data_IF_002683222761
#
_entry.id   IF_002683222761
#
_cell.length_a   1.000
_cell.length_b   1.000
_cell.length_c   1.000
_cell.angle_alpha   90.00
_cell.angle_beta   90.00
_cell.angle_gamma   90.00
#
_symmetry.space_group_name_H-M   'P 1'
#
loop_
_entity.id
_entity.type
_entity.pdbx_description
1 polymer ?
#
# COMPACT_ATOMS: atom_id res chain seq x y z
N UNK A 1 -4.16 -3.28 -9.64
CA UNK A 1 -5.02 -3.16 -10.81
C UNK A 1 -4.69 -2.22 -12.02
N UNK A 2 -4.22 -0.92 -11.38
CA UNK A 2 -3.80 -0.08 -13.31
C UNK A 2 -2.62 -0.88 -14.01
N UNK A 3 -1.42 -1.46 -12.66
CA UNK A 3 -0.61 -2.40 -13.78
C UNK A 3 -1.29 -3.58 -14.55
N UNK A 4 -2.32 -4.02 -13.84
CA UNK A 4 -2.62 -5.43 -14.69
C UNK A 4 -3.52 -4.65 -15.71
N UNK A 5 -4.12 -3.73 -15.86
CA UNK A 5 -5.40 -3.02 -16.30
C UNK A 5 -4.16 -2.86 -17.72
N UNK A 6 -2.82 -1.99 -17.79
CA UNK A 6 -1.74 -1.43 -19.00
C UNK A 6 -1.08 -2.57 -19.22
N UNK A 7 -0.91 -3.82 -18.41
CA UNK A 7 -0.09 -5.10 -19.58
C UNK A 7 -0.49 -5.90 -19.94
N UNK A 8 -2.48 -5.68 -19.27
CA UNK A 8 -3.44 -6.88 -20.39
C UNK A 8 -3.39 -8.10 -19.37
N UNK A 9 -2.69 -8.17 -18.38
CA UNK A 9 -2.18 -9.72 -17.76
C UNK A 9 -2.42 -9.08 -16.07
N UNK A 10 -2.70 -10.53 -15.63
CA UNK A 10 -2.93 -10.22 -14.07
C UNK A 10 -1.47 -10.31 -13.62
N UNK A 11 -1.65 -9.53 -12.04
CA UNK A 11 -0.06 -10.05 -11.24
C UNK A 11 0.61 -10.81 -11.32
N UNK A 12 -0.07 -12.10 -10.88
CA UNK A 12 0.51 -13.48 -10.97
C UNK A 12 1.20 -14.55 -12.15
N UNK A 13 0.39 -13.19 -13.32
CA UNK A 13 1.49 -13.91 -14.14
C UNK A 13 2.76 -13.15 -14.37
N UNK A 14 2.27 -11.50 -14.24
CA UNK A 14 3.41 -10.68 -14.49
C UNK A 14 5.05 -11.06 -13.25
N UNK A 15 4.37 -11.37 -12.46
CA UNK A 15 5.59 -12.78 -11.79
C UNK A 15 5.99 -13.88 -11.95
N UNK A 16 5.55 -14.66 -12.91
CA UNK A 16 5.59 -16.03 -13.27
C UNK A 16 6.85 -15.65 -14.61
N UNK A 17 5.92 -14.46 -15.18
CA UNK A 17 7.16 -14.23 -16.15
C UNK A 17 8.32 -13.42 -16.44
N UNK A 18 8.09 -12.40 -15.45
CA UNK A 18 9.34 -11.48 -15.17
C UNK A 18 9.99 -11.47 -14.22
N UNK A 19 9.29 -12.02 -12.96
CA UNK A 19 9.57 -12.05 -11.50
C UNK A 19 9.02 -11.18 -10.76
N UNK A 20 9.74 -10.77 -9.58
CA UNK A 20 9.42 -9.62 -8.90
C UNK A 20 10.51 -8.45 -9.27
N UNK A 21 11.54 -8.63 -10.05
CA UNK A 21 11.94 -7.67 -10.60
C UNK A 21 11.65 -6.91 -11.86
N UNK A 22 10.97 -7.12 -12.41
CA UNK A 22 10.35 -7.32 -13.26
C UNK A 22 8.74 -6.08 -12.96
N UNK A 23 8.27 -7.30 -11.99
CA UNK A 23 7.11 -6.16 -11.20
C UNK A 23 7.19 -4.85 -10.98
N UNK A 24 8.48 -5.07 -10.01
CA UNK A 24 8.91 -3.83 -9.04
C UNK A 24 9.15 -2.51 -10.21
N UNK A 25 9.68 -2.79 -11.73
CA UNK A 25 10.34 -1.87 -12.34
C UNK A 25 8.76 -1.33 -13.46
N UNK A 26 7.67 -2.45 -13.46
CA UNK A 26 6.03 -1.56 -14.00
C UNK A 26 5.41 -0.64 -12.90
N UNK A 27 5.89 -1.07 -12.19
CA UNK A 27 5.39 -0.12 -10.27
C UNK A 27 6.04 1.30 -10.26
N UNK A 28 7.30 1.11 -10.32
CA UNK A 28 7.94 2.33 -10.13
C UNK A 28 7.34 3.17 -11.07
N UNK A 29 6.89 2.73 -12.49
CA UNK A 29 6.90 4.06 -13.90
C UNK A 29 5.72 3.99 -13.64
N UNK A 30 4.38 2.84 -13.04
CA UNK A 30 3.24 3.50 -12.62
C UNK A 30 3.00 4.70 -11.50
N UNK A 31 3.51 3.94 -10.77
CA UNK A 31 3.74 5.97 -9.37
C UNK A 31 4.47 6.91 -9.77
N UNK A 32 5.67 6.59 -10.32
CA UNK A 32 6.09 8.11 -10.63
C UNK A 32 5.12 8.55 -12.05
N UNK A 33 4.31 8.77 -12.79
CA UNK A 33 3.27 8.67 -13.82
C UNK A 33 2.23 9.16 -12.83
N UNK A 34 1.11 8.17 -12.32
CA UNK A 34 0.53 8.59 -11.26
C UNK A 34 0.10 9.64 -10.12
N UNK A 35 1.38 9.60 -9.27
CA UNK A 35 2.06 10.85 -8.40
C UNK A 35 1.76 11.74 -8.98
N UNK A 36 1.96 12.22 -10.22
CA UNK A 36 2.27 13.75 -10.81
C UNK A 36 0.77 14.14 -11.04
N UNK A 37 -0.10 13.17 -11.41
CA UNK A 37 -1.75 13.75 -11.31
C UNK A 37 -2.14 14.20 -10.09
N UNK A 38 -3.17 15.09 -10.77
CA UNK A 38 -3.95 15.48 -9.28
C UNK A 38 -5.52 15.26 -9.16
N UNK A 39 -6.01 15.35 -7.91
CA UNK A 39 -7.00 14.92 -7.81
C UNK A 39 -7.81 13.18 -7.62
N UNK A 40 -6.86 12.33 -7.70
CA UNK A 40 -6.84 10.95 -7.42
C UNK A 40 -5.93 10.36 -6.19
N UNK A 41 -6.95 9.26 -5.67
CA UNK A 41 -6.02 8.50 -4.60
C UNK A 41 -5.41 7.35 -5.19
N UNK A 42 -4.52 7.34 -4.80
CA UNK A 42 -3.29 5.81 -5.23
C UNK A 42 -3.02 5.32 -4.02
N UNK A 43 -3.69 3.96 -4.52
CA UNK A 43 -3.06 2.73 -3.73
C UNK A 43 -2.28 1.99 -4.08
N UNK A 44 -1.27 1.79 -3.11
CA UNK A 44 0.14 1.36 -3.63
C UNK A 44 0.05 -0.22 -3.01
N UNK A 45 0.42 -0.89 -3.30
CA UNK A 45 1.13 -2.18 -2.93
C UNK A 45 2.22 -1.76 -1.41
N UNK A 46 2.33 -2.87 -0.83
CA UNK A 46 3.18 -2.88 0.65
C UNK A 46 4.95 -2.60 0.32
N UNK A 47 5.38 -3.47 -0.98
CA UNK A 47 6.62 -3.65 -1.39
C UNK A 47 7.22 -1.95 -1.81
N UNK A 48 5.91 -1.01 -2.38
CA UNK A 48 6.27 -0.12 -3.26
C UNK A 48 7.76 0.79 -2.53
N UNK A 49 7.37 1.06 -0.99
CA UNK A 49 8.22 1.75 -0.36
C UNK A 49 9.46 1.51 -0.11
N UNK A 50 10.29 -0.18 -0.55
CA UNK A 50 11.27 -0.41 -0.69
C UNK A 50 12.26 0.69 -1.67
N UNK A 51 11.90 0.98 -2.38
CA UNK A 51 12.53 2.14 -3.34
C UNK A 51 12.87 3.27 -3.16
N UNK A 52 13.73 3.95 -2.88
CA UNK A 52 14.05 5.12 -2.42
C UNK A 52 12.98 6.08 -3.49
N UNK A 53 13.09 6.01 -4.88
CA UNK A 53 12.51 7.03 -6.09
C UNK A 53 11.20 6.80 -5.08
N UNK A 54 10.40 5.30 -5.48
CA UNK A 54 9.03 5.20 -4.75
C UNK A 54 8.92 6.25 -3.94
N UNK A 55 9.14 6.00 -3.09
CA UNK A 55 9.16 7.31 -1.82
C UNK A 55 9.37 8.78 -2.19
N UNK A 56 9.93 9.13 -3.05
CA UNK A 56 10.40 10.68 -3.25
C UNK A 56 9.18 11.14 -3.67
N UNK A 57 9.15 10.26 -4.98
CA UNK A 57 7.50 10.59 -5.59
C UNK A 57 6.40 10.84 -4.87
N UNK A 58 6.17 9.61 -4.06
CA UNK A 58 4.74 9.80 -2.99
C UNK A 58 4.75 11.04 -2.00
N UNK A 59 6.11 10.79 -1.97
CA UNK A 59 6.32 11.80 -0.28
C UNK A 59 6.55 13.92 -0.82
N UNK A 60 6.94 13.53 -2.28
CA UNK A 60 6.99 15.36 -3.04
C UNK A 60 5.67 15.42 -2.96
N UNK A 61 4.99 14.42 -3.84
CA UNK A 61 3.89 14.62 -4.80
C UNK A 61 2.25 14.64 -4.56
N UNK A 62 2.04 14.56 -2.58
CA UNK A 62 0.76 14.10 -2.45
C UNK A 62 0.99 13.90 -1.14
N UNK A 63 -0.47 13.50 -0.56
CA UNK A 63 -0.29 13.66 0.98
C UNK A 63 -0.51 11.84 1.24
N UNK A 64 0.00 11.36 2.26
CA UNK A 64 1.03 9.92 2.33
C UNK A 64 -0.06 9.45 3.75
N UNK A 65 -0.67 8.43 3.41
CA UNK A 65 -1.22 7.69 4.59
C UNK A 65 -0.82 6.56 4.75
N UNK A 66 -0.32 6.56 6.00
CA UNK A 66 0.28 4.73 6.37
C UNK A 66 -1.43 4.04 6.81
N UNK A 67 -1.63 3.56 5.95
CA UNK A 67 -2.96 2.72 7.12
C UNK A 67 -1.69 1.25 7.78
N UNK A 68 -1.91 1.44 9.02
CA UNK A 68 -1.48 0.35 9.95
C UNK A 68 -1.87 -0.46 10.31
N UNK A 69 -1.53 -1.98 9.88
CA UNK A 69 -2.27 -2.92 10.63
C UNK A 69 -1.46 -4.00 10.96
N UNK A 70 -2.04 -4.68 11.95
CA UNK A 70 -1.57 -5.99 12.93
C UNK A 70 -1.52 -7.11 12.70
N UNK A 71 -0.26 -7.32 12.86
CA UNK A 71 0.09 -9.07 11.87
C UNK A 71 -1.56 -10.16 12.09
N UNK A 72 -2.15 -10.29 13.30
CA UNK A 72 -3.22 -10.95 13.61
C UNK A 72 -4.17 -10.53 12.57
N UNK A 73 -4.57 -9.54 12.01
CA UNK A 73 -5.38 -8.81 10.87
C UNK A 73 -5.09 -8.93 9.91
N UNK A 74 -3.49 -9.25 9.29
CA UNK A 74 -2.95 -9.25 8.30
C UNK A 74 -3.26 -10.69 7.56
N UNK A 75 -2.57 -11.58 8.65
CA UNK A 75 -2.75 -12.68 8.82
C UNK A 75 -4.56 -13.46 8.51
N UNK A 76 -5.40 -12.59 9.18
CA UNK A 76 -7.29 -13.00 8.85
C UNK A 76 -7.63 -12.61 7.29
N UNK A 77 -6.68 -11.64 7.14
CA UNK A 77 -7.07 -10.99 5.55
C UNK A 77 -5.94 -12.16 4.56
N UNK A 78 -5.36 -12.52 5.07
CA UNK A 78 -4.31 -13.52 4.26
C UNK A 78 -5.19 -14.91 4.07
N UNK A 79 -5.51 -15.21 5.15
CA UNK A 79 -6.48 -16.36 4.93
C UNK A 79 -7.78 -16.79 3.69
N UNK A 80 -8.02 -15.19 3.46
CA UNK A 80 -9.28 -15.26 2.26
C UNK A 80 -8.92 -15.13 1.24
N UNK A 81 -7.60 -14.43 1.54
CA UNK A 81 -6.93 -14.15 0.01
C UNK A 81 -6.10 -15.02 -0.22
N UNK A 82 -6.12 -16.29 -1.18
CA UNK A 82 -5.37 -16.63 -1.41
C UNK A 82 -4.09 -16.31 -2.94
N UNK A 83 -4.71 -15.32 -3.47
CA UNK A 83 -3.96 -15.31 -4.85
C UNK A 83 -2.94 -14.13 -4.10
N UNK A 84 -1.79 -13.94 -3.29
CA UNK A 84 -0.84 -13.21 -2.79
C UNK A 84 0.36 -14.20 -2.23
N UNK A 85 1.11 -14.56 -3.55
CA UNK A 85 1.70 -15.55 -3.58
C UNK A 85 3.15 -15.14 -2.32
N UNK A 86 3.86 -13.90 -1.88
CA UNK A 86 4.26 -14.04 -1.00
C UNK A 86 4.05 -14.33 0.74
N UNK A 87 2.85 -14.87 0.57
CA UNK A 87 2.23 -15.42 1.76
C UNK A 87 2.31 -16.58 1.82
N UNK A 88 2.13 -17.63 0.56
CA UNK A 88 2.26 -18.55 0.79
C UNK A 88 3.29 -19.89 0.80
N UNK A 89 3.65 -19.65 2.25
CA UNK A 89 5.01 -19.95 2.42
C UNK A 89 4.29 -20.63 3.67
N UNK A 90 5.43 -21.51 4.86
CA UNK A 90 5.20 -22.34 5.60
C UNK A 90 4.97 -21.63 6.91
N UNK A 91 5.04 -20.67 7.30
CA UNK A 91 5.16 -19.59 8.26
C UNK A 91 4.91 -18.46 8.58
N UNK A 92 3.65 -18.10 7.62
CA UNK A 92 3.42 -16.20 7.39
C UNK A 92 3.22 -15.61 8.59
N UNK A 93 2.77 -16.07 10.10
CA UNK A 93 3.53 -15.08 10.91
C UNK A 93 4.78 -14.33 11.26
N UNK A 94 5.64 -15.22 10.96
CA UNK A 94 7.18 -14.74 11.07
C UNK A 94 7.54 -13.97 9.82
N UNK A 95 7.04 -14.63 8.91
CA UNK A 95 7.31 -13.68 7.55
C UNK A 95 6.55 -12.47 7.65
N UNK A 96 5.53 -12.37 8.03
CA UNK A 96 4.84 -10.75 7.94
C UNK A 96 5.51 -10.01 9.49
N UNK A 97 5.85 -11.01 10.22
CA UNK A 97 6.44 -10.27 11.57
C UNK A 97 8.13 -9.37 10.81
N UNK A 98 8.84 -9.67 10.01
CA UNK A 98 10.06 -9.49 9.40
C UNK A 98 9.40 -8.92 8.30
N UNK A 99 8.82 -8.99 7.64
CA UNK A 99 8.11 -7.71 6.57
C UNK A 99 7.99 -6.26 7.37
N UNK A 100 6.92 -6.68 8.45
CA UNK A 100 6.59 -5.49 9.15
C UNK A 100 7.62 -4.34 9.67
N UNK A 101 8.74 -5.32 10.34
CA UNK A 101 9.94 -4.76 11.00
C UNK A 101 11.30 -4.11 10.36
N UNK A 102 11.06 -4.49 8.45
CA UNK A 102 11.67 -3.95 7.71
C UNK A 102 10.73 -3.02 7.16
N UNK A 103 9.79 -3.08 6.67
CA UNK A 103 9.19 -1.78 6.05
C UNK A 103 8.77 -0.80 6.90
N UNK A 104 8.20 -0.88 8.11
CA UNK A 104 7.51 -0.33 8.91
C UNK A 104 8.23 1.29 9.01
N UNK A 105 9.36 1.41 9.14
CA UNK A 105 10.16 3.01 8.97
C UNK A 105 10.13 3.40 8.12
N UNK A 106 9.96 2.62 6.60
CA UNK A 106 9.95 3.19 5.38
C UNK A 106 8.81 3.98 5.34
N UNK A 107 7.22 3.33 5.59
CA UNK A 107 6.34 3.83 5.49
C UNK A 107 6.42 5.01 6.43
N UNK A 108 6.52 4.73 7.68
CA UNK A 108 7.09 6.36 8.70
C UNK A 108 7.64 7.52 8.38
N UNK A 109 8.94 6.94 7.43
CA UNK A 109 9.47 7.99 6.75
C UNK A 109 9.34 8.91 5.60
N UNK A 110 7.87 8.62 5.13
CA UNK A 110 7.27 9.23 4.23
C UNK A 110 5.19 9.48 4.62
N UNK A 111 4.98 8.61 5.56
CA UNK A 111 3.77 9.27 6.15
C UNK A 111 3.37 10.63 6.20
N UNK A 112 2.44 11.27 6.19
CA UNK A 112 2.14 12.73 6.88
C UNK A 112 0.66 12.44 7.66
N UNK A 113 0.19 10.71 7.93
CA UNK A 113 -0.71 10.72 8.57
C UNK A 113 -0.57 8.81 8.41
N UNK A 114 -0.84 8.59 9.89
CA UNK A 114 -0.51 7.24 10.55
C UNK A 114 -1.96 6.81 11.20
N UNK A 115 -2.74 5.98 10.40
CA UNK A 115 -4.02 5.69 10.84
C UNK A 115 -3.97 3.95 11.73
N UNK A 116 -3.82 3.83 12.67
CA UNK A 116 -4.45 2.33 13.14
C UNK A 116 -5.53 1.61 12.56
N UNK A 117 -5.78 0.35 11.95
CA UNK A 117 -6.87 -0.36 11.18
C UNK A 117 -7.75 -0.55 12.28
N UNK A 118 -6.83 -1.32 13.17
CA UNK A 118 -7.49 -2.44 13.99
C UNK A 118 -8.76 -1.92 14.77
N UNK A 119 -9.39 -3.54 14.49
CA UNK A 119 -11.19 -3.15 14.80
C UNK A 119 -11.73 -2.04 14.37
N UNK A 120 -11.30 -1.17 13.01
CA UNK A 120 -12.18 -0.16 12.58
C UNK A 120 -12.45 -0.31 11.28
N UNK A 121 -13.81 -0.07 10.98
CA UNK A 121 -13.96 -0.59 9.73
C UNK A 121 -13.68 0.61 8.47
N UNK A 122 -14.05 -0.20 7.43
CA UNK A 122 -13.08 0.64 6.32
C UNK A 122 -13.68 2.18 6.30
N UNK A 123 -15.57 2.51 6.21
CA UNK A 123 -15.78 3.61 6.46
C UNK A 123 -15.43 4.51 7.76
N UNK A 124 -15.31 3.91 8.58
CA UNK A 124 -14.57 4.47 10.09
C UNK A 124 -13.08 5.05 9.67
N UNK A 125 -11.93 4.54 9.03
CA UNK A 125 -11.20 4.55 8.53
C UNK A 125 -11.31 5.79 7.96
N UNK A 126 -12.12 5.97 6.47
CA UNK A 126 -12.30 6.62 5.49
C UNK A 126 -12.56 8.14 6.37
N UNK A 127 -13.78 7.72 7.11
CA UNK A 127 -13.93 9.50 7.65
C UNK A 127 -12.64 9.86 8.66
N UNK A 128 -12.41 9.61 9.07
CA UNK A 128 -10.80 9.60 10.02
C UNK A 128 -9.96 10.52 8.59
N UNK A 129 -9.42 9.87 7.56
CA UNK A 129 -8.75 10.30 6.42
C UNK A 129 -9.26 11.65 6.24
N UNK A 130 -10.56 11.81 5.85
CA UNK A 130 -10.76 13.01 5.25
C UNK A 130 -11.10 14.63 5.89
N UNK A 131 -11.20 14.14 7.36
CA UNK A 131 -11.15 14.80 8.76
C UNK A 131 -9.62 15.10 8.79
N UNK A 132 -8.90 14.98 8.75
CA UNK A 132 -7.53 15.08 8.34
C UNK A 132 -7.14 16.13 7.21
N UNK A 133 -7.27 15.65 6.36
CA UNK A 133 -7.22 16.17 4.94
C UNK A 133 -7.85 17.13 4.85
N UNK A 134 -9.32 17.41 5.34
CA UNK A 134 -10.52 18.65 5.03
C UNK A 134 -11.21 18.78 6.57
N UNK A 135 -10.23 19.43 7.73
CA UNK A 135 -10.68 19.73 8.94
C UNK A 135 -11.83 20.95 9.17
N UNK A 136 -11.72 21.90 8.00
CA UNK A 136 -13.40 22.46 7.80
C UNK A 136 -14.24 21.45 7.49
N UNK A 137 -14.56 20.69 6.63
CA UNK A 137 -15.77 20.03 6.21
C UNK A 137 -16.40 19.19 7.08
N UNK A 138 -15.30 18.89 7.61
CA UNK A 138 -15.34 17.79 9.18
C UNK A 138 -16.49 18.41 10.28
N UNK A 139 -16.26 19.91 10.08
CA UNK A 139 -17.32 20.59 11.43
C UNK A 139 -18.19 20.78 10.69
N UNK A 140 -18.60 20.35 9.03
CA UNK A 140 -20.15 20.77 8.71
C UNK A 140 -20.57 19.07 8.65
N UNK A 141 -20.53 18.29 8.90
CA UNK A 141 -21.09 17.06 9.37
C UNK A 141 -20.93 16.85 10.81
#
# INVERSE_FOLDING_TARGET
KVIEERTGAAISWIFELEGEPGFRQREQKVIAELSAEHGIVLATGGGAVLFPENRRNLAARGFVVYLQTSVEQQLERTRRDRNRPLLQIADPRTRLLELLRFRDPLYREIADLVINTNGRSVRTVAVEIIRQLYPEDAQLS
#
